data_IF_804755624461
#
_entry.id   IF_804755624461
#
_cell.length_a   1.000
_cell.length_b   1.000
_cell.length_c   1.000
_cell.angle_alpha   90.00
_cell.angle_beta   90.00
_cell.angle_gamma   90.00
#
_symmetry.space_group_name_H-M   'P 1'
#
loop_
_entity.id
_entity.type
_entity.pdbx_description
1 polymer ?
#
# COMPACT_ATOMS: atom_id res chain seq x y z
N UNK A 1 17.60 24.03 5.07
CA UNK A 1 16.12 23.11 4.95
C UNK A 1 15.88 21.80 6.13
N UNK A 2 14.94 22.66 6.89
CA UNK A 2 14.39 22.23 8.11
C UNK A 2 13.47 21.07 8.33
N UNK A 3 13.14 20.58 9.16
CA UNK A 3 12.23 19.03 9.33
C UNK A 3 10.84 18.92 8.98
N UNK A 4 10.38 20.77 8.79
CA UNK A 4 9.14 21.23 8.43
C UNK A 4 9.32 21.61 6.96
N UNK A 5 10.34 22.02 6.71
CA UNK A 5 10.70 22.40 5.13
C UNK A 5 10.45 20.71 4.57
N UNK A 6 10.98 20.00 4.99
CA UNK A 6 11.09 18.66 4.07
C UNK A 6 9.60 17.73 4.28
N UNK A 7 8.86 17.72 5.31
CA UNK A 7 7.16 17.44 5.76
C UNK A 7 6.50 18.28 4.56
N UNK A 8 6.54 19.76 4.24
CA UNK A 8 5.61 20.02 3.70
C UNK A 8 5.76 19.59 2.18
N UNK A 9 7.67 19.14 2.04
CA UNK A 9 7.70 18.78 0.71
C UNK A 9 7.04 17.65 0.04
N UNK A 10 7.05 16.56 1.14
CA UNK A 10 6.59 15.22 0.92
C UNK A 10 5.09 15.34 1.01
N UNK A 11 4.30 16.14 1.67
CA UNK A 11 3.04 16.01 1.53
C UNK A 11 2.93 16.95 0.03
N UNK A 12 3.19 17.85 -0.41
CA UNK A 12 3.05 18.53 -1.77
C UNK A 12 3.56 17.11 -2.71
N UNK A 13 4.83 16.28 -2.26
CA UNK A 13 4.61 15.05 -3.41
C UNK A 13 3.44 14.05 -3.86
N UNK A 14 2.87 13.78 -2.60
CA UNK A 14 1.69 13.37 -1.85
C UNK A 14 0.86 13.83 -2.94
N UNK A 15 0.49 14.85 -2.55
CA UNK A 15 -0.45 15.92 -3.23
C UNK A 15 -0.96 15.34 -4.65
N UNK A 16 0.53 15.97 -5.54
CA UNK A 16 1.11 15.58 -6.95
C UNK A 16 0.45 14.09 -7.69
N UNK A 17 0.92 13.05 -6.56
CA UNK A 17 0.86 11.39 -6.67
C UNK A 17 -1.00 11.34 -6.94
N UNK A 18 -1.76 11.71 -6.10
CA UNK A 18 -2.70 11.85 -5.76
C UNK A 18 -3.98 12.45 -6.32
N UNK A 19 -3.47 13.52 -7.19
CA UNK A 19 -4.35 14.72 -7.50
C UNK A 19 -4.01 14.64 -9.08
N UNK A 20 -2.91 14.16 -9.38
CA UNK A 20 -2.14 15.13 -10.95
C UNK A 20 -1.24 15.90 -10.78
N UNK A 21 -1.39 16.31 -9.82
CA UNK A 21 -1.01 18.02 -9.61
C UNK A 21 0.44 17.57 -10.59
N UNK A 22 1.47 19.23 -10.65
CA UNK A 22 2.80 19.09 -11.03
C UNK A 22 3.60 18.82 -9.23
N UNK A 23 4.68 17.77 -10.16
CA UNK A 23 5.50 17.59 -8.84
C UNK A 23 6.42 19.14 -8.27
N UNK A 24 6.89 18.93 -7.15
CA UNK A 24 7.95 19.47 -6.53
C UNK A 24 8.92 19.57 -7.37
N UNK A 25 9.80 20.90 -7.82
CA UNK A 25 10.74 21.04 -8.64
C UNK A 25 12.34 20.22 -8.23
N UNK A 26 12.31 19.42 -8.70
CA UNK A 26 13.68 18.44 -8.26
C UNK A 26 12.94 16.75 -8.51
N UNK A 27 11.69 16.85 -8.67
CA UNK A 27 11.21 15.56 -9.18
C UNK A 27 10.43 15.14 -10.19
N UNK A 28 10.90 14.03 -10.73
CA UNK A 28 10.83 13.57 -12.35
C UNK A 28 9.38 12.26 -12.09
N UNK A 29 8.05 13.47 -12.70
CA UNK A 29 6.72 12.66 -12.19
C UNK A 29 6.61 11.21 -12.49
N UNK A 30 7.20 10.82 -14.02
CA UNK A 30 7.00 9.60 -14.44
C UNK A 30 8.26 8.60 -13.78
N UNK A 31 9.28 8.86 -12.97
CA UNK A 31 9.77 8.20 -12.03
C UNK A 31 9.37 7.42 -11.64
N UNK A 32 8.59 8.70 -10.24
CA UNK A 32 7.64 8.58 -9.25
C UNK A 32 6.69 7.82 -9.06
N UNK A 33 5.78 7.92 -10.73
CA UNK A 33 4.84 6.85 -11.02
C UNK A 33 5.23 5.55 -11.00
N UNK A 34 6.61 5.00 -11.75
CA UNK A 34 7.10 3.66 -11.88
C UNK A 34 7.12 3.44 -10.90
N UNK A 35 7.85 4.15 -9.65
CA UNK A 35 8.29 3.59 -8.38
C UNK A 35 7.37 3.31 -7.48
N UNK A 36 5.96 4.03 -7.71
CA UNK A 36 5.05 3.75 -6.80
C UNK A 36 4.45 2.37 -7.71
N UNK A 37 4.46 2.18 -8.62
CA UNK A 37 3.91 1.25 -9.43
C UNK A 37 4.34 -0.30 -8.73
N UNK A 38 5.71 -0.02 -8.68
CA UNK A 38 6.43 -1.06 -8.11
C UNK A 38 6.68 -1.68 -6.67
N UNK A 39 6.29 -0.22 -6.02
CA UNK A 39 6.24 -0.56 -4.60
C UNK A 39 4.60 -1.26 -4.22
N UNK A 40 3.70 -0.50 -4.86
CA UNK A 40 2.42 -0.68 -4.95
C UNK A 40 2.31 -2.73 -5.29
N UNK A 41 3.13 -3.28 -6.35
CA UNK A 41 3.52 -4.49 -6.56
C UNK A 41 3.82 -5.46 -5.71
N UNK A 42 5.37 -4.82 -5.48
CA UNK A 42 5.84 -5.47 -4.10
C UNK A 42 4.97 -6.10 -2.86
N UNK A 43 3.88 -4.86 -2.23
CA UNK A 43 2.92 -4.63 -1.37
C UNK A 43 2.13 -5.70 -1.58
N UNK A 44 1.60 -5.66 -2.71
CA UNK A 44 0.55 -6.19 -3.18
C UNK A 44 0.66 -8.12 -2.83
N UNK A 45 2.15 -8.43 -3.18
CA UNK A 45 2.86 -9.73 -3.53
C UNK A 45 2.85 -10.00 -2.01
N UNK A 46 3.50 -8.71 -0.79
CA UNK A 46 3.62 -9.45 0.52
C UNK A 46 1.98 -9.33 0.98
N UNK A 47 0.86 -8.72 0.43
CA UNK A 47 -0.21 -8.92 1.12
C UNK A 47 -0.77 -10.75 0.65
N UNK A 48 -0.45 -10.75 -0.23
CA UNK A 48 -1.22 -12.15 -0.97
C UNK A 48 -0.06 -13.12 -0.21
N UNK A 49 0.98 -13.31 0.52
CA UNK A 49 1.83 -13.55 1.05
C UNK A 49 1.16 -13.53 2.70
N UNK A 50 0.83 -12.77 2.94
CA UNK A 50 0.33 -12.80 4.39
C UNK A 50 -0.57 -13.04 4.76
N UNK A 51 -1.77 -13.05 3.85
CA UNK A 51 -2.99 -13.45 3.89
C UNK A 51 -3.47 -14.51 2.58
N UNK A 52 -2.62 -15.45 2.15
CA UNK A 52 -3.56 -16.11 1.09
C UNK A 52 -4.55 -16.87 1.02
N UNK A 53 -5.51 -17.15 1.78
CA UNK A 53 -6.41 -17.24 2.22
C UNK A 53 -7.92 -15.86 1.45
N UNK A 54 -7.06 -14.73 2.07
CA UNK A 54 -7.83 -13.72 1.35
C UNK A 54 -7.58 -13.27 -0.27
N UNK A 55 -6.35 -13.54 -0.14
CA UNK A 55 -6.15 -13.77 -2.27
C UNK A 55 -6.70 -14.67 -2.40
N UNK A 56 -6.94 -16.11 -2.54
CA UNK A 56 -7.49 -17.01 -3.34
C UNK A 56 -9.20 -16.87 -3.05
N UNK A 57 -9.83 -15.98 -1.93
CA UNK A 57 -11.02 -16.09 -1.82
C UNK A 57 -11.54 -14.77 -2.63
N UNK A 58 -10.56 -14.06 -3.25
CA UNK A 58 -10.96 -13.01 -3.99
C UNK A 58 -10.54 -12.92 -5.11
N UNK A 59 -9.13 -13.84 -5.32
CA UNK A 59 -9.19 -14.51 -6.90
C UNK A 59 -8.89 -13.31 -7.76
N UNK A 60 -9.17 -12.98 -8.92
CA UNK A 60 -8.89 -11.60 -9.70
C UNK A 60 -9.25 -10.56 -9.30
N UNK A 61 -10.26 -10.28 -8.05
CA UNK A 61 -10.64 -8.94 -7.62
C UNK A 61 -9.59 -8.66 -6.55
N UNK A 62 -8.53 -9.43 -6.07
CA UNK A 62 -7.80 -8.60 -5.19
C UNK A 62 -6.82 -8.01 -5.39
N UNK A 63 -6.44 -7.85 -6.95
CA UNK A 63 -5.18 -6.83 -7.41
C UNK A 63 -6.06 -5.33 -7.51
N UNK A 64 -7.16 -5.36 -7.98
CA UNK A 64 -7.38 -3.89 -8.20
C UNK A 64 -8.55 -4.02 -6.63
N UNK A 65 -8.78 -4.39 -5.60
CA UNK A 65 -8.78 -3.93 -4.38
C UNK A 65 -8.27 -3.17 -3.71
N UNK A 66 -6.90 -4.04 -3.87
CA UNK A 66 -5.56 -3.87 -3.29
C UNK A 66 -4.86 -2.62 -3.33
N UNK A 67 -5.40 -2.52 -4.79
CA UNK A 67 -4.90 -0.84 -5.02
C UNK A 67 -5.92 0.59 -4.75
N UNK A 68 -7.14 -0.11 -4.51
CA UNK A 68 -8.16 1.19 -4.16
C UNK A 68 -8.05 1.44 -2.88
N UNK A 69 -7.52 0.26 -2.46
CA UNK A 69 -7.53 0.08 -0.40
C UNK A 69 -5.89 0.88 -0.17
N UNK A 70 -4.78 0.93 -0.92
CA UNK A 70 -3.72 1.03 -0.94
C UNK A 70 -3.16 2.79 -1.18
N UNK A 71 -4.61 3.09 -2.23
CA UNK A 71 -4.57 4.67 -2.57
C UNK A 71 -5.29 5.27 -1.25
N UNK A 72 -6.40 4.62 -0.48
CA UNK A 72 -7.49 5.69 0.44
C UNK A 72 -6.31 5.27 1.47
N UNK A 73 -5.36 4.46 1.66
CA UNK A 73 -5.02 4.01 3.40
C UNK A 73 -3.50 4.23 2.69
N UNK A 74 -2.56 4.63 2.72
CA UNK A 74 -1.32 5.15 2.62
C UNK A 74 -0.57 4.47 3.58
N UNK A 75 0.30 3.44 3.36
CA UNK A 75 1.02 2.46 4.46
C UNK A 75 2.10 3.42 4.93
N UNK A 76 2.28 3.88 6.07
CA UNK A 76 3.08 4.54 7.05
C UNK A 76 3.83 3.68 7.31
N UNK A 77 5.18 4.09 8.17
CA UNK A 77 6.06 3.19 8.56
C UNK A 77 5.63 2.51 10.01
N UNK A 78 4.74 3.17 10.94
CA UNK A 78 4.48 2.94 11.94
C UNK A 78 3.20 1.67 12.17
N UNK A 79 2.24 1.21 10.88
CA UNK A 79 1.74 0.56 10.65
C UNK A 79 2.41 -1.25 10.73
N UNK A 80 2.53 -2.17 11.33
CA UNK A 80 3.23 -3.17 11.02
C UNK A 80 2.44 -4.03 9.65
N UNK A 81 2.81 -4.49 9.01
CA UNK A 81 2.43 -5.77 7.64
C UNK A 81 1.74 -5.99 7.60
N UNK A 82 1.57 -7.12 9.02
CA UNK A 82 0.75 -8.06 9.27
C UNK A 82 -0.89 -7.28 9.48
N UNK A 83 -0.90 -5.99 10.34
CA UNK A 83 -1.77 -5.31 10.44
C UNK A 83 -2.31 -4.80 9.41
N UNK A 84 -1.73 -4.08 8.71
CA UNK A 84 -2.45 -3.57 7.26
C UNK A 84 -2.63 -4.54 6.53
N UNK A 85 -2.76 -5.61 6.62
CA UNK A 85 -2.88 -6.98 5.93
C UNK A 85 -4.65 -7.18 6.80
N UNK A 86 -4.67 -7.27 7.83
CA UNK A 86 -5.70 -7.47 8.45
C UNK A 86 -6.76 -6.14 8.47
N UNK A 87 -6.14 -5.00 8.16
CA UNK A 87 -7.02 -3.81 7.87
C UNK A 87 -7.46 -3.77 6.49
N UNK A 88 -6.67 -4.48 5.39
CA UNK A 88 -6.99 -4.73 4.39
C UNK A 88 -8.33 -5.84 4.37
N UNK A 89 -8.36 -6.86 4.82
CA UNK A 89 -9.10 -7.75 4.83
C UNK A 89 -10.66 -7.19 5.85
N UNK A 90 -10.81 -6.14 6.56
CA UNK A 90 -11.51 -5.30 7.06
C UNK A 90 -12.25 -5.07 6.30
N UNK A 91 -11.65 -4.24 5.28
CA UNK A 91 -12.42 -3.26 4.26
C UNK A 91 -12.69 -3.57 3.23
N UNK A 92 -12.31 -5.11 3.01
CA UNK A 92 -12.99 -5.61 1.72
C UNK A 92 -14.30 -6.71 2.07
N UNK A 93 -14.34 -6.59 3.52
CA UNK A 93 -15.87 -6.88 3.70
C UNK A 93 -15.27 -8.59 4.66
N UNK A 94 -14.12 -8.95 4.76
CA UNK A 94 -13.59 -10.30 5.23
C UNK A 94 -13.57 -10.19 6.46
N UNK A 95 -14.74 -10.78 7.37
CA UNK A 95 -14.66 -10.97 9.14
C UNK A 95 -13.76 -12.56 9.56
N UNK A 96 -13.31 -13.38 8.31
CA UNK A 96 -12.69 -14.43 8.46
C UNK A 96 -11.31 -14.16 8.96
N UNK A 97 -11.14 -14.94 10.10
CA UNK A 97 -9.60 -14.64 11.09
C UNK A 97 -8.75 -15.27 9.93
N UNK A 98 -7.57 -14.75 9.96
CA UNK A 98 -6.39 -14.90 9.13
C UNK A 98 -6.57 -16.59 9.12
N UNK A 99 -5.97 -17.04 8.29
CA UNK A 99 -5.58 -18.65 7.96
C UNK A 99 -4.00 -18.85 8.30
N UNK A 100 -3.28 -19.12 9.49
CA UNK A 100 -2.14 -18.97 9.46
C UNK A 100 -1.75 -20.14 8.90
N UNK A 101 -0.63 -20.44 7.30
CA UNK A 101 0.04 -20.95 6.96
C UNK A 101 1.19 -21.28 7.91
N UNK A 102 1.68 -22.52 7.90
CA UNK A 102 2.55 -23.05 8.86
C UNK A 102 3.90 -22.39 8.87
N UNK A 103 4.34 -21.43 8.27
CA UNK A 103 5.43 -21.29 7.80
C UNK A 103 6.52 -20.33 8.40
N UNK A 104 5.60 -19.42 9.57
CA UNK A 104 6.19 -18.43 10.21
C UNK A 104 6.69 -18.86 11.50
N UNK A 105 6.72 -20.53 11.64
CA UNK A 105 7.98 -20.57 12.29
C UNK A 105 9.30 -20.64 12.24
N UNK A 106 10.42 -19.55 12.18
CA UNK A 106 11.61 -19.87 12.31
C UNK A 106 12.02 -18.53 13.28
#
# INVERSE_FOLDING_TARGET
MSREELAARQAALLDALLTGAPPPPGFAPDRLRVEADVLLTKRRRLMAYLRPDLAERLGDRFAPLFAAYAAAHPKTDTIRAREYADAFAVWVGDREPAKRRRWFRS
#
